data_IF_503665768423
#
_entry.id   IF_503665768423
#
_cell.length_a   1.000
_cell.length_b   1.000
_cell.length_c   1.000
_cell.angle_alpha   90.00
_cell.angle_beta   90.00
_cell.angle_gamma   90.00
#
_symmetry.space_group_name_H-M   'P 1'
#
loop_
_entity.id
_entity.type
_entity.pdbx_description
1 polymer ?
#
# COMPACT_ATOMS: atom_id res chain seq x y z
N UNK A 1 -36.20 -25.89 17.78
CA UNK A 1 -35.83 -24.91 18.17
C UNK A 1 -33.94 -24.84 18.35
N UNK A 2 -33.53 -26.33 18.86
CA UNK A 2 -32.14 -26.07 19.24
C UNK A 2 -31.03 -25.45 18.29
N UNK A 3 -31.37 -25.91 16.93
CA UNK A 3 -30.37 -25.18 16.03
C UNK A 3 -30.41 -24.34 15.53
N UNK A 4 -31.22 -23.34 15.79
CA UNK A 4 -31.60 -21.90 15.36
C UNK A 4 -30.61 -21.34 16.05
N UNK A 5 -30.16 -21.70 17.59
CA UNK A 5 -30.22 -20.20 18.91
C UNK A 5 -28.40 -20.59 18.81
N UNK A 6 -28.16 -21.68 18.28
CA UNK A 6 -26.63 -22.17 17.60
C UNK A 6 -26.15 -21.16 16.91
N UNK A 7 -26.80 -21.72 15.36
CA UNK A 7 -26.67 -20.76 14.15
C UNK A 7 -26.72 -19.31 14.20
N UNK A 8 -27.85 -18.86 15.40
CA UNK A 8 -27.54 -16.80 15.53
C UNK A 8 -26.45 -16.93 15.91
N UNK A 9 -26.02 -17.53 17.33
CA UNK A 9 -24.37 -17.53 18.15
C UNK A 9 -23.22 -17.26 17.48
N UNK A 10 -23.22 -18.50 16.06
CA UNK A 10 -22.32 -18.41 15.08
C UNK A 10 -22.34 -16.85 14.60
N UNK A 11 -23.36 -16.36 13.91
CA UNK A 11 -23.79 -15.30 13.54
C UNK A 11 -23.23 -14.26 14.06
N UNK A 12 -23.47 -14.26 15.08
CA UNK A 12 -22.66 -13.42 16.38
C UNK A 12 -21.46 -13.13 16.24
N UNK A 13 -20.54 -14.11 16.66
CA UNK A 13 -19.29 -14.13 16.74
C UNK A 13 -18.48 -13.69 14.99
N UNK A 14 -19.46 -14.07 13.89
CA UNK A 14 -18.76 -13.64 13.05
C UNK A 14 -19.04 -12.23 12.55
N UNK A 15 -20.08 -11.66 13.07
CA UNK A 15 -20.59 -10.21 12.88
C UNK A 15 -19.76 -9.36 14.00
N UNK A 16 -19.15 -9.88 15.12
CA UNK A 16 -18.19 -8.82 15.92
C UNK A 16 -16.90 -9.01 15.58
N UNK A 17 -16.17 -10.08 15.21
CA UNK A 17 -15.17 -10.71 14.24
C UNK A 17 -14.99 -9.25 13.16
N UNK A 18 -16.05 -9.66 12.35
CA UNK A 18 -16.12 -8.38 11.25
C UNK A 18 -16.04 -6.96 11.82
N UNK A 19 -16.95 -6.39 12.60
CA UNK A 19 -17.07 -4.89 13.20
C UNK A 19 -15.53 -4.72 13.52
N UNK A 20 -15.40 -5.03 14.37
CA UNK A 20 -13.81 -5.13 15.13
C UNK A 20 -12.83 -4.63 13.58
N UNK A 21 -12.96 -6.02 12.31
CA UNK A 21 -11.85 -5.00 11.67
C UNK A 21 -12.33 -4.12 10.82
N UNK A 22 -13.32 -3.68 10.87
CA UNK A 22 -14.20 -2.23 9.93
C UNK A 22 -13.41 -1.29 10.83
N UNK A 23 -13.64 -1.41 11.81
CA UNK A 23 -13.34 -0.48 12.77
C UNK A 23 -11.86 -0.25 12.59
N UNK A 24 -10.66 -1.47 12.83
CA UNK A 24 -9.42 -1.50 12.78
C UNK A 24 -9.16 -0.93 10.88
N UNK A 25 -9.65 -1.18 9.67
CA UNK A 25 -9.26 -0.95 8.15
C UNK A 25 -9.67 0.46 8.30
N UNK A 26 -10.91 1.47 8.97
CA UNK A 26 -11.05 2.52 8.83
C UNK A 26 -9.95 3.24 9.84
N UNK A 27 -9.97 3.14 10.90
CA UNK A 27 -8.39 3.70 11.70
C UNK A 27 -7.38 3.58 11.16
N UNK A 28 -7.16 2.35 10.27
CA UNK A 28 -5.93 2.35 9.08
C UNK A 28 -5.69 3.83 7.71
N UNK A 29 -7.22 4.20 7.55
CA UNK A 29 -7.12 5.21 6.37
C UNK A 29 -7.10 6.59 7.25
N UNK A 30 -7.15 6.70 9.09
CA UNK A 30 -7.23 7.61 9.33
C UNK A 30 -5.88 8.29 9.94
N UNK A 31 -5.26 7.20 9.85
CA UNK A 31 -3.68 7.30 10.32
C UNK A 31 -2.70 8.20 9.40
N UNK A 32 -1.99 9.23 10.14
CA UNK A 32 -1.00 10.02 9.32
C UNK A 32 0.10 9.49 8.96
N UNK A 33 0.07 9.31 7.29
CA UNK A 33 1.22 8.19 7.28
C UNK A 33 2.68 9.43 6.11
N UNK A 34 2.48 10.34 7.11
CA UNK A 34 3.87 11.42 7.06
C UNK A 34 5.10 11.19 7.38
N UNK A 35 5.04 10.41 8.33
CA UNK A 35 6.66 9.98 8.93
C UNK A 35 6.36 8.74 9.27
N UNK A 36 5.92 7.69 8.64
CA UNK A 36 5.72 6.65 9.10
C UNK A 36 6.72 5.81 7.59
N UNK A 37 7.39 4.74 8.44
CA UNK A 37 7.61 3.45 7.35
C UNK A 37 6.72 3.08 5.95
N UNK A 38 6.88 3.39 4.96
CA UNK A 38 6.01 3.19 3.84
C UNK A 38 5.85 1.89 4.17
N UNK A 39 6.49 0.67 3.66
CA UNK A 39 7.00 -0.24 3.70
C UNK A 39 5.81 -0.60 4.50
N UNK A 40 6.18 -0.96 5.48
CA UNK A 40 5.76 -1.40 6.64
C UNK A 40 3.77 -1.14 7.12
N UNK A 41 3.98 0.49 6.63
CA UNK A 41 2.65 0.78 6.51
C UNK A 41 1.33 -0.21 5.31
N UNK A 42 2.32 -0.14 4.12
CA UNK A 42 1.55 -0.82 3.10
C UNK A 42 1.51 -2.14 3.19
N UNK A 43 2.34 -3.05 4.00
CA UNK A 43 1.94 -4.14 4.71
C UNK A 43 1.18 -4.20 5.46
N UNK A 44 0.75 -3.49 6.75
CA UNK A 44 0.01 -3.78 7.39
C UNK A 44 -1.57 -3.15 7.13
N UNK A 45 -1.92 -2.74 6.49
CA UNK A 45 -2.69 -2.38 4.60
C UNK A 45 -3.18 -3.40 4.57
N UNK A 46 -2.01 -4.41 4.08
CA UNK A 46 -2.42 -5.53 3.23
C UNK A 46 -2.94 -6.70 3.97
N UNK A 47 -2.23 -6.44 5.19
CA UNK A 47 -2.88 -8.00 5.83
C UNK A 47 -4.30 -7.30 6.92
N UNK A 48 -4.71 -5.45 6.40
CA UNK A 48 -5.70 -4.95 7.49
C UNK A 48 -6.85 -5.59 5.90
N UNK A 49 -6.83 -5.36 4.70
CA UNK A 49 -7.44 -5.77 3.36
C UNK A 49 -7.83 -7.27 3.55
N UNK A 50 -6.90 -8.52 3.79
CA UNK A 50 -7.00 -10.11 4.23
C UNK A 50 -8.01 -10.29 5.20
N UNK A 51 -8.08 -9.66 6.27
CA UNK A 51 -8.57 -9.86 7.64
C UNK A 51 -10.23 -9.34 7.29
N UNK A 52 -10.04 -8.10 6.91
CA UNK A 52 -11.95 -7.82 6.29
C UNK A 52 -12.38 -8.95 5.03
N UNK A 53 -11.69 -9.03 3.97
CA UNK A 53 -11.96 -10.19 3.50
C UNK A 53 -12.32 -11.26 4.44
N UNK A 54 -11.68 -12.12 4.82
CA UNK A 54 -11.88 -12.95 5.27
C UNK A 54 -13.17 -13.00 6.27
N UNK A 55 -13.16 -12.21 7.23
CA UNK A 55 -14.27 -11.80 7.94
C UNK A 55 -15.85 -10.99 7.08
N UNK A 56 -15.50 -11.01 6.19
CA UNK A 56 -16.44 -10.58 5.31
C UNK A 56 -16.96 -12.31 4.52
N UNK A 57 -16.44 -12.97 3.88
CA UNK A 57 -16.66 -13.85 3.21
C UNK A 57 -17.08 -14.91 4.95
N UNK A 58 -16.99 -14.80 5.81
CA UNK A 58 -17.57 -15.90 7.31
C UNK A 58 -18.77 -15.18 7.40
N UNK A 59 -18.62 -13.69 7.75
CA UNK A 59 -20.02 -13.17 7.96
C UNK A 59 -21.42 -13.69 7.11
N UNK A 60 -21.02 -13.66 5.98
CA UNK A 60 -21.97 -13.54 4.61
C UNK A 60 -22.40 -15.38 4.72
N UNK A 61 -21.44 -16.05 4.84
CA UNK A 61 -21.57 -17.77 5.36
C UNK A 61 -22.29 -17.59 6.31
N UNK A 62 -22.46 -17.42 7.32
CA UNK A 62 -23.03 -17.38 8.80
C UNK A 62 -24.66 -17.10 8.26
N UNK A 63 -25.04 -15.55 7.13
CA UNK A 63 -26.15 -14.94 7.04
C UNK A 63 -26.63 -16.01 6.28
N UNK A 64 -26.37 -16.60 5.47
CA UNK A 64 -26.93 -17.47 4.50
C UNK A 64 -27.67 -18.86 5.34
N UNK A 65 -26.29 -19.21 6.13
CA UNK A 65 -26.59 -20.35 7.33
C UNK A 65 -28.01 -20.06 8.20
N UNK A 66 -28.30 -18.66 8.60
CA UNK A 66 -29.36 -18.07 9.75
C UNK A 66 -30.95 -18.05 8.45
N UNK A 67 -30.43 -17.57 7.66
CA UNK A 67 -31.48 -17.25 6.61
C UNK A 67 -32.13 -19.08 5.42
N UNK A 68 -31.30 -19.82 5.19
CA UNK A 68 -31.69 -20.98 5.47
C UNK A 68 -32.56 -21.61 6.32
N UNK A 69 -31.75 -21.44 7.52
CA UNK A 69 -32.29 -21.97 8.85
C UNK A 69 -34.14 -21.03 8.99
N UNK A 70 -34.31 -19.85 9.05
CA UNK A 70 -34.98 -19.31 9.15
C UNK A 70 -36.34 -19.94 8.19
N UNK A 71 -35.70 -19.82 6.69
CA UNK A 71 -36.70 -20.21 5.45
C UNK A 71 -38.18 -18.91 5.46
N UNK A 72 -39.40 -19.43 5.43
CA UNK A 72 -40.43 -18.84 5.06
C UNK A 72 -41.08 -18.61 6.72
N UNK A 73 -40.77 -19.10 7.46
CA UNK A 73 -41.04 -18.86 8.73
C UNK A 73 -41.36 -18.24 9.92
N UNK A 74 -39.99 -17.33 9.35
CA UNK A 74 -39.86 -16.12 9.71
C UNK A 74 -38.97 -14.75 8.87
N UNK A 75 -39.91 -14.50 8.14
CA UNK A 75 -39.32 -13.84 6.72
C UNK A 75 -39.08 -12.92 6.94
N UNK A 76 -39.47 -11.77 7.57
CA UNK A 76 -39.43 -10.68 8.32
C UNK A 76 -38.19 -10.38 9.00
N UNK A 77 -37.57 -11.59 9.82
CA UNK A 77 -35.97 -11.69 10.99
C UNK A 77 -35.22 -12.06 9.52
N UNK A 78 -35.95 -12.92 8.48
CA UNK A 78 -34.75 -12.91 7.17
C UNK A 78 -34.45 -12.10 6.66
N UNK A 79 -35.14 -11.58 6.15
CA UNK A 79 -34.77 -9.73 5.66
C UNK A 79 -34.09 -8.77 6.30
N UNK A 80 -34.49 -8.84 7.76
CA UNK A 80 -33.82 -7.54 8.48
C UNK A 80 -32.30 -8.38 8.66
N UNK A 81 -32.07 -9.17 8.67
CA UNK A 81 -30.51 -9.81 9.20
C UNK A 81 -29.98 -9.70 7.90
N UNK A 82 -30.55 -10.31 6.64
CA UNK A 82 -29.52 -10.37 5.26
C UNK A 82 -29.27 -8.89 5.04
N UNK A 83 -30.39 -7.39 5.17
CA UNK A 83 -30.45 -6.33 4.97
C UNK A 83 -29.20 -5.47 5.77
N UNK A 84 -29.45 -6.03 7.15
CA UNK A 84 -28.13 -5.30 8.22
C UNK A 84 -26.71 -5.99 7.46
N UNK A 85 -26.67 -7.35 7.03
CA UNK A 85 -25.18 -7.65 6.61
C UNK A 85 -24.71 -7.39 5.37
N UNK A 86 -25.53 -7.19 4.67
CA UNK A 86 -25.45 -6.70 3.46
C UNK A 86 -25.02 -5.26 3.18
N UNK A 87 -25.13 -4.31 4.50
CA UNK A 87 -25.17 -2.80 3.99
C UNK A 87 -23.78 -2.86 5.13
N UNK A 88 -23.33 -3.97 5.79
CA UNK A 88 -22.10 -3.91 6.73
C UNK A 88 -20.74 -4.72 5.78
N UNK A 89 -21.16 -5.15 4.97
CA UNK A 89 -20.73 -6.05 3.66
C UNK A 89 -20.10 -4.80 2.42
N UNK A 90 -21.11 -3.89 2.18
CA UNK A 90 -21.05 -3.03 1.28
C UNK A 90 -20.16 -1.59 2.13
N UNK A 91 -20.08 -1.60 2.83
CA UNK A 91 -19.02 -1.00 3.66
C UNK A 91 -17.87 -1.63 3.70
N UNK A 92 -17.12 -2.69 4.04
CA UNK A 92 -16.22 -3.20 3.99
C UNK A 92 -15.36 -3.10 2.49
N UNK A 93 -16.45 -3.32 1.14
CA UNK A 93 -15.81 -2.78 -0.26
C UNK A 93 -15.21 -1.69 -0.22
N UNK A 94 -16.14 -0.56 0.26
CA UNK A 94 -15.85 0.51 0.09
C UNK A 94 -14.96 0.98 1.06
N UNK A 95 -14.32 0.52 2.23
CA UNK A 95 -12.83 0.63 2.72
C UNK A 95 -11.95 -0.13 2.39
N UNK A 96 -11.99 -1.14 1.46
CA UNK A 96 -11.07 -2.27 0.47
C UNK A 96 -10.39 -1.73 0.06
N UNK A 97 -11.54 -0.47 -0.81
CA UNK A 97 -10.85 -0.40 -2.17
C UNK A 97 -10.06 1.12 -1.81
N UNK A 98 -10.61 1.73 -0.60
CA UNK A 98 -9.32 3.35 -0.22
C UNK A 98 -8.64 2.93 0.04
N UNK A 99 -8.23 1.79 1.17
CA UNK A 99 -7.07 1.01 1.69
C UNK A 99 -5.78 0.44 0.20
N UNK A 100 -6.90 -0.02 -0.87
CA UNK A 100 -6.00 -0.73 -1.94
C UNK A 100 -5.97 0.42 -2.58
N UNK A 101 -5.97 1.76 -2.93
CA UNK A 101 -5.94 2.85 -3.15
C UNK A 101 -4.45 3.82 -2.35
N UNK A 102 -4.80 3.81 -1.10
CA UNK A 102 -3.76 4.42 -0.56
C UNK A 102 -2.38 3.86 -0.36
N UNK A 103 -2.76 1.94 -0.70
CA UNK A 103 -1.56 1.15 -0.56
C UNK A 103 -0.87 1.79 -2.33
N UNK A 104 -1.51 1.75 -2.99
CA UNK A 104 -0.83 2.12 -4.61
C UNK A 104 -0.25 3.93 -4.38
N UNK A 105 -1.02 4.23 -4.44
CA UNK A 105 -0.75 5.94 -3.26
C UNK A 105 1.27 5.58 -3.01
N UNK A 106 1.27 5.00 -1.70
CA UNK A 106 2.38 4.28 -0.82
C UNK A 106 3.25 3.75 -1.41
N UNK A 107 2.95 2.70 -2.69
CA UNK A 107 4.11 2.55 -3.76
C UNK A 107 4.27 3.34 -4.44
N UNK A 108 3.54 4.21 -4.97
CA UNK A 108 3.68 5.15 -6.22
C UNK A 108 4.87 6.18 -5.65
N UNK A 109 4.76 6.90 -4.47
CA UNK A 109 5.47 7.62 -4.09
C UNK A 109 6.77 7.03 -3.45
N UNK A 110 7.09 5.90 -3.37
CA UNK A 110 8.63 5.37 -2.95
C UNK A 110 9.19 5.27 -4.56
N UNK A 111 8.77 4.50 -5.57
CA UNK A 111 9.05 4.36 -6.72
C UNK A 111 9.79 6.13 -7.55
N UNK A 112 8.32 6.85 -7.11
CA UNK A 112 9.09 7.81 -7.65
C UNK A 112 10.31 9.06 -6.74
N UNK A 113 11.36 8.24 -5.23
CA UNK A 113 11.72 9.04 -4.29
C UNK A 113 12.96 7.97 -4.87
N UNK A 114 12.77 6.70 -5.46
CA UNK A 114 13.90 5.93 -5.87
C UNK A 114 14.94 6.47 -7.10
N UNK A 115 13.74 6.49 -8.20
CA UNK A 115 13.96 7.43 -9.63
C UNK A 115 14.71 8.64 -8.82
N UNK A 116 13.89 9.76 -8.51
CA UNK A 116 14.72 10.88 -8.44
C UNK A 116 16.30 10.73 -7.66
N UNK A 117 16.43 9.88 -6.85
CA UNK A 117 17.82 9.31 -5.80
C UNK A 117 18.94 8.96 -7.07
N UNK A 118 18.29 8.36 -8.31
CA UNK A 118 19.28 7.71 -9.14
C UNK A 118 19.80 8.80 -10.46
N UNK A 119 18.83 9.38 -10.19
CA UNK A 119 18.62 10.29 -11.76
C UNK A 119 20.41 11.89 -10.77
N UNK A 120 19.76 11.93 -9.63
CA UNK A 120 20.70 12.52 -8.82
C UNK A 120 22.03 12.37 -9.07
N UNK A 121 22.14 10.87 -8.62
CA UNK A 121 23.45 10.19 -8.06
C UNK A 121 23.93 10.32 -10.32
N UNK A 122 23.43 9.48 -10.89
CA UNK A 122 24.03 9.95 -11.98
C UNK A 122 24.33 11.20 -12.98
N UNK A 123 23.67 11.97 -12.15
CA UNK A 123 23.80 13.75 -12.80
C UNK A 123 24.98 13.70 -12.11
N UNK A 124 25.92 13.55 -10.45
CA UNK A 124 26.71 14.11 -9.96
C UNK A 124 27.76 13.09 -10.51
N UNK A 125 27.66 12.04 -11.20
CA UNK A 125 28.60 11.29 -11.63
C UNK A 125 29.19 11.43 -12.73
N UNK A 126 28.31 12.19 -13.68
CA UNK A 126 28.55 13.00 -15.03
C UNK A 126 29.40 14.12 -14.78
N UNK A 127 28.83 15.22 -13.54
CA UNK A 127 29.71 16.33 -13.40
C UNK A 127 30.71 15.92 -13.08
N UNK A 128 31.32 14.73 -12.07
CA UNK A 128 32.61 14.61 -12.03
C UNK A 128 33.36 13.69 -13.21
N UNK A 129 32.93 13.28 -14.04
CA UNK A 129 33.53 12.65 -14.99
C UNK A 129 34.18 13.80 -15.52
N UNK A 130 33.08 15.23 -16.60
CA UNK A 130 33.32 16.02 -17.28
C UNK A 130 34.26 16.79 -16.59
N UNK A 131 34.78 17.14 -15.25
CA UNK A 131 35.43 17.51 -14.56
C UNK A 131 37.15 17.22 -14.51
N UNK A 132 37.25 15.75 -14.55
CA UNK A 132 38.80 14.90 -15.01
C UNK A 132 38.02 15.47 -15.91
N UNK A 133 37.63 15.24 -17.09
CA UNK A 133 38.38 15.64 -19.00
C UNK A 133 38.77 16.72 -19.17
N UNK A 134 38.12 17.97 -18.93
CA UNK A 134 38.80 18.81 -18.47
C UNK A 134 39.73 19.42 -17.92
N UNK A 135 40.14 19.22 -16.93
CA UNK A 135 41.52 18.75 -16.29
C UNK A 135 42.45 18.35 -16.73
N UNK A 136 42.16 16.81 -17.66
CA UNK A 136 43.34 16.30 -17.94
C UNK A 136 43.65 17.58 -19.45
N UNK A 137 42.84 17.70 -20.09
CA UNK A 137 42.50 18.62 -21.05
C UNK A 137 43.65 20.14 -21.06
N UNK A 138 43.04 20.64 -19.90
CA UNK A 138 43.97 21.81 -18.93
C UNK A 138 45.56 21.38 -18.70
N UNK A 139 45.63 20.16 -18.33
CA UNK A 139 47.34 19.70 -18.18
C UNK A 139 47.94 19.39 -19.39
N UNK A 140 47.21 18.47 -20.36
CA UNK A 140 47.95 18.89 -21.52
C UNK A 140 47.98 19.84 -22.38
N UNK A 141 47.60 21.10 -22.23
CA UNK A 141 47.43 22.26 -23.05
C UNK A 141 48.70 22.83 -22.08
N UNK A 142 48.85 22.78 -21.08
CA UNK A 142 49.83 23.68 -20.06
C UNK A 142 51.42 23.27 -20.01
N UNK A 143 51.28 21.82 -20.57
CA UNK A 143 52.14 20.58 -20.82
C UNK A 143 52.86 21.03 -22.32
N UNK A 144 51.71 21.06 -23.21
CA UNK A 144 52.32 21.87 -24.69
C UNK A 144 53.01 23.02 -24.82
N UNK A 145 52.47 24.02 -24.46
CA UNK A 145 52.53 25.49 -24.34
C UNK A 145 54.28 25.60 -23.56
N UNK A 146 54.33 24.30 -23.03
CA UNK A 146 55.97 24.63 -22.07
C UNK A 146 56.87 23.94 -22.78
N UNK A 147 56.53 22.92 -23.49
CA UNK A 147 56.94 22.31 -25.07
C UNK A 147 57.77 23.43 -25.93
N UNK A 148 56.86 24.50 -26.31
CA UNK A 148 56.64 25.12 -27.09
C UNK A 148 57.95 26.31 -26.61
N UNK A 149 57.95 26.38 -25.13
CA UNK A 149 59.02 27.61 -25.22
C UNK A 149 60.34 26.89 -24.97
N UNK A 150 60.78 25.86 -24.99
CA UNK A 150 62.11 25.17 -24.56
C UNK A 150 62.76 24.91 -26.18
N UNK A 151 61.95 25.24 -27.06
CA UNK A 151 62.74 25.50 -28.50
C UNK A 151 64.26 26.47 -28.45
N UNK A 152 64.76 25.85 -27.65
CA UNK A 152 66.07 26.35 -27.69
C UNK A 152 66.90 26.02 -28.93
N UNK A 153 67.58 26.82 -30.07
CA UNK A 153 68.56 26.22 -31.01
C UNK A 153 69.71 25.57 -30.42
N UNK A 154 69.74 24.20 -30.67
CA UNK A 154 70.88 23.47 -30.16
C UNK A 154 71.90 23.96 -31.36
N UNK A 155 73.26 24.38 -30.82
CA UNK A 155 74.44 24.75 -31.76
C UNK A 155 74.39 23.61 -32.77
#
# INVERSE_FOLDING_TARGET
MANLQYIKGLRTRALNAFKKELDNGSQCLDTDVSNCDRIKVADDISKSIKKLESCSEKLQFQSDKVAETLGDKEPELKDAILNEDATLLDKAMDIIADLQFLKEKLNAAENKKDEAMDENLVQRLFEHQMKLQEEFFRKQSENRQVANKTNIKLP
#
